data_IF_846373514661
#
_entry.id   IF_846373514661
#
_cell.length_a   1.000
_cell.length_b   1.000
_cell.length_c   1.000
_cell.angle_alpha   90.00
_cell.angle_beta   90.00
_cell.angle_gamma   90.00
#
_symmetry.space_group_name_H-M   'P 1'
#
loop_
_entity.id
_entity.type
_entity.pdbx_description
1 polymer ?
#
# COMPACT_ATOMS: atom_id res chain seq x y z
N UNK A 1 -62.50 51.82 73.15
CA UNK A 1 -62.34 51.43 72.01
C UNK A 1 -61.28 50.48 71.61
N UNK A 2 -61.06 49.37 71.76
CA UNK A 2 -59.50 48.25 71.42
C UNK A 2 -59.37 47.95 70.08
N UNK A 3 -58.19 48.43 69.89
CA UNK A 3 -57.98 48.59 68.40
C UNK A 3 -56.25 47.33 68.86
N UNK A 4 -56.75 46.00 68.26
CA UNK A 4 -55.52 45.46 67.78
C UNK A 4 -54.28 45.05 67.95
N UNK A 5 -53.96 44.37 68.42
CA UNK A 5 -52.11 43.88 68.02
C UNK A 5 -51.75 42.69 67.19
N UNK A 6 -51.65 43.16 66.11
CA UNK A 6 -50.96 42.05 65.09
C UNK A 6 -49.78 42.21 65.03
N UNK A 7 -48.79 41.60 65.49
CA UNK A 7 -47.54 40.42 65.60
C UNK A 7 -47.11 39.88 64.16
N UNK A 8 -46.29 40.35 63.50
CA UNK A 8 -46.27 39.37 62.36
C UNK A 8 -44.87 39.39 62.70
N UNK A 9 -44.43 38.09 62.56
CA UNK A 9 -43.02 37.11 62.97
C UNK A 9 -42.72 37.35 61.20
N UNK A 10 -41.73 37.86 60.75
CA UNK A 10 -40.59 37.63 59.88
C UNK A 10 -39.88 37.24 60.05
N UNK A 11 -40.20 35.37 60.11
CA UNK A 11 -38.88 34.18 59.86
C UNK A 11 -38.23 34.66 58.47
N UNK A 12 -37.34 35.37 58.16
CA UNK A 12 -36.40 35.50 56.97
C UNK A 12 -35.98 34.14 57.28
N UNK A 13 -35.84 33.04 56.14
CA UNK A 13 -35.51 31.58 56.32
C UNK A 13 -34.29 31.67 54.86
N UNK A 14 -32.98 32.11 55.38
CA UNK A 14 -31.71 32.29 54.30
C UNK A 14 -31.47 30.91 53.80
N UNK A 15 -32.25 31.28 52.60
CA UNK A 15 -31.63 29.70 51.51
C UNK A 15 -30.20 30.40 51.36
N UNK A 16 -29.16 29.36 52.01
CA UNK A 16 -28.00 29.51 51.29
C UNK A 16 -27.89 28.48 50.12
N UNK A 17 -28.23 29.10 48.98
CA UNK A 17 -27.88 28.29 47.91
C UNK A 17 -26.57 27.75 47.69
N UNK A 18 -26.07 26.56 48.28
CA UNK A 18 -24.85 26.20 47.95
C UNK A 18 -24.49 25.77 46.72
N UNK A 19 -24.40 26.63 45.51
CA UNK A 19 -23.36 26.15 44.65
C UNK A 19 -22.60 25.22 44.69
N UNK A 20 -22.59 23.82 44.05
CA UNK A 20 -21.54 23.32 44.01
C UNK A 20 -20.04 24.22 43.89
N UNK A 21 -18.68 23.96 44.07
CA UNK A 21 -17.92 24.60 43.10
C UNK A 21 -17.83 23.84 42.16
N UNK A 22 -17.86 25.07 41.55
CA UNK A 22 -17.73 24.64 39.92
C UNK A 22 -15.90 23.55 39.58
N UNK A 23 -16.24 22.82 38.95
CA UNK A 23 -14.93 22.15 39.15
C UNK A 23 -14.21 22.41 37.43
N UNK A 24 -13.31 23.61 37.43
CA UNK A 24 -12.94 24.33 36.22
C UNK A 24 -12.42 23.19 35.10
N UNK A 25 -11.53 21.74 35.60
CA UNK A 25 -11.43 20.65 34.92
C UNK A 25 -12.43 20.37 34.25
N UNK A 26 -13.24 19.51 35.08
CA UNK A 26 -14.24 19.30 34.59
C UNK A 26 -15.88 20.13 33.49
N UNK A 27 -15.33 21.47 33.62
CA UNK A 27 -15.61 22.62 32.69
C UNK A 27 -14.73 22.24 31.18
N UNK A 28 -13.55 22.28 31.59
CA UNK A 28 -12.61 21.70 30.56
C UNK A 28 -12.89 20.60 29.85
N UNK A 29 -13.08 19.57 30.51
CA UNK A 29 -13.53 18.47 29.91
C UNK A 29 -14.41 18.43 29.18
N UNK A 30 -15.40 18.75 29.45
CA UNK A 30 -16.92 19.12 28.45
C UNK A 30 -16.96 19.69 27.55
N UNK A 31 -15.94 20.69 27.65
CA UNK A 31 -15.54 21.86 26.00
C UNK A 31 -14.87 20.98 25.50
N UNK A 32 -13.91 20.10 25.74
CA UNK A 32 -13.22 19.17 24.81
C UNK A 32 -14.34 18.16 24.78
N UNK A 33 -14.99 17.44 24.98
CA UNK A 33 -15.81 16.23 24.75
C UNK A 33 -17.16 16.88 23.44
N UNK A 34 -17.69 18.19 23.68
CA UNK A 34 -18.24 18.66 22.98
C UNK A 34 -17.66 19.10 21.63
N UNK A 35 -16.62 18.90 21.65
CA UNK A 35 -15.37 19.40 20.45
C UNK A 35 -15.48 20.65 20.12
N UNK A 36 -15.79 21.63 21.54
CA UNK A 36 -15.15 23.34 21.53
C UNK A 36 -14.22 23.86 21.91
N UNK A 37 -12.57 23.06 21.13
CA UNK A 37 -11.70 22.86 21.53
C UNK A 37 -10.82 24.24 21.47
N UNK A 38 -11.46 25.27 20.77
CA UNK A 38 -11.19 26.91 21.10
C UNK A 38 -11.10 27.19 22.90
N UNK A 39 -12.47 26.82 23.13
CA UNK A 39 -13.23 26.88 24.39
C UNK A 39 -11.91 26.15 25.23
N UNK A 40 -11.90 24.94 25.23
CA UNK A 40 -11.26 24.08 25.94
C UNK A 40 -9.61 24.21 25.91
N UNK A 41 -9.47 24.52 24.95
CA UNK A 41 -7.55 24.89 24.89
C UNK A 41 -7.49 26.09 25.71
N UNK A 42 -8.25 27.18 25.79
CA UNK A 42 -8.36 28.32 26.66
C UNK A 42 -8.23 27.97 27.59
N UNK A 43 -9.24 27.07 28.30
CA UNK A 43 -9.53 26.91 29.95
C UNK A 43 -8.65 25.69 30.35
N UNK A 44 -7.85 24.75 29.63
CA UNK A 44 -6.86 24.13 30.05
C UNK A 44 -5.85 24.45 30.29
N UNK A 45 -5.43 25.89 28.95
CA UNK A 45 -3.88 26.52 29.20
C UNK A 45 -4.08 27.30 30.74
N UNK A 46 -5.58 27.76 30.87
CA UNK A 46 -5.14 28.36 32.24
C UNK A 46 -5.00 27.30 33.58
N UNK A 47 -5.35 25.97 33.50
CA UNK A 47 -5.15 25.59 34.49
C UNK A 47 -4.27 24.93 34.47
N UNK A 48 -3.72 23.99 33.37
CA UNK A 48 -1.97 24.15 32.92
C UNK A 48 -0.85 24.83 33.58
N UNK A 49 -0.94 26.43 33.33
CA UNK A 49 0.01 27.71 33.86
C UNK A 49 -0.77 27.44 35.26
N UNK A 50 -1.71 27.01 35.91
CA UNK A 50 -1.82 26.82 37.31
C UNK A 50 -1.49 25.96 38.25
N UNK A 51 -0.41 24.94 37.24
CA UNK A 51 0.62 23.76 37.75
C UNK A 51 -0.22 22.91 37.45
N UNK A 52 -2.34 22.81 37.36
CA UNK A 52 -2.50 21.32 37.17
C UNK A 52 -2.44 20.29 36.27
N UNK A 53 -2.12 19.16 36.89
CA UNK A 53 -1.17 17.96 35.72
C UNK A 53 -1.74 17.00 34.65
N UNK A 54 -3.14 17.18 34.89
CA UNK A 54 -4.09 16.69 34.31
C UNK A 54 -4.26 17.66 32.36
N UNK A 55 -4.44 19.12 32.84
CA UNK A 55 -4.76 20.27 32.33
C UNK A 55 -3.63 20.06 31.22
N UNK A 56 -2.11 19.95 31.59
CA UNK A 56 -1.02 20.07 31.10
C UNK A 56 -1.14 18.43 30.39
N UNK A 57 -1.25 17.78 30.53
CA UNK A 57 -1.47 16.49 30.00
C UNK A 57 -2.52 16.79 28.64
N UNK A 58 -3.29 17.00 29.03
CA UNK A 58 -4.67 17.38 28.06
C UNK A 58 -3.81 17.98 26.89
N UNK A 59 -3.36 19.42 27.04
CA UNK A 59 -3.19 20.53 26.72
C UNK A 59 -1.46 19.83 25.56
N UNK A 60 -0.91 18.50 26.67
CA UNK A 60 0.16 18.17 25.34
C UNK A 60 -0.89 17.12 24.15
N UNK A 61 -1.94 16.44 24.75
CA UNK A 61 -2.83 15.72 23.96
C UNK A 61 -3.46 16.49 22.61
N UNK A 62 -3.72 18.07 22.50
CA UNK A 62 -4.40 18.76 22.17
C UNK A 62 -3.37 19.36 20.75
N UNK A 63 -2.39 19.68 21.33
CA UNK A 63 -0.83 19.92 20.17
C UNK A 63 -0.96 18.91 19.32
N UNK A 64 -0.79 17.56 19.89
CA UNK A 64 -0.32 16.37 19.12
C UNK A 64 -1.03 15.90 18.11
N UNK A 65 -2.42 15.63 18.13
CA UNK A 65 -3.44 15.93 17.53
C UNK A 65 -3.94 16.72 16.90
N UNK A 66 -3.50 17.92 17.04
CA UNK A 66 -3.82 19.44 16.20
C UNK A 66 -5.40 19.73 16.10
N UNK A 67 -5.84 19.45 17.64
CA UNK A 67 -7.25 19.54 18.40
C UNK A 67 -7.00 21.49 18.68
N UNK A 68 -5.68 21.84 18.73
CA UNK A 68 -5.28 23.46 18.77
C UNK A 68 -4.74 24.55 17.91
N UNK A 69 -5.60 23.22 16.60
CA UNK A 69 -5.07 24.08 15.70
C UNK A 69 -4.59 22.97 14.17
N UNK A 70 -3.34 23.69 14.32
CA UNK A 70 -2.13 22.63 13.68
C UNK A 70 -1.42 21.75 14.56
N UNK A 71 -1.16 20.48 14.10
CA UNK A 71 -0.53 19.73 15.08
C UNK A 71 1.06 20.44 15.59
N UNK A 72 1.47 20.36 16.63
CA UNK A 72 2.99 20.94 16.84
C UNK A 72 2.97 20.43 18.24
N UNK A 73 4.04 19.36 17.47
CA UNK A 73 4.96 18.09 18.43
C UNK A 73 5.96 19.15 19.60
N UNK A 74 6.27 20.13 19.06
CA UNK A 74 7.46 20.94 19.90
C UNK A 74 6.48 21.48 21.19
N UNK A 75 5.62 21.97 21.10
CA UNK A 75 4.65 22.38 22.31
C UNK A 75 3.48 20.94 22.67
N UNK A 76 3.45 20.21 22.11
CA UNK A 76 2.93 18.93 22.65
C UNK A 76 3.81 18.21 23.91
N UNK A 77 5.25 17.90 23.22
CA UNK A 77 6.41 17.70 24.13
C UNK A 77 6.70 18.21 25.21
N UNK A 78 6.47 19.93 25.28
CA UNK A 78 6.75 21.02 26.16
C UNK A 78 5.63 20.26 27.56
N UNK A 79 4.56 20.02 26.84
CA UNK A 79 3.34 19.74 28.16
C UNK A 79 3.07 18.88 28.85
N UNK A 80 3.68 17.68 27.66
CA UNK A 80 3.80 16.28 28.28
C UNK A 80 5.00 16.13 29.29
N UNK A 81 6.07 17.11 29.09
CA UNK A 81 7.82 17.06 29.94
C UNK A 81 7.28 17.98 31.49
N UNK A 82 6.38 18.89 31.27
CA UNK A 82 5.69 19.62 32.45
C UNK A 82 4.45 18.06 33.38
N UNK A 83 3.79 17.63 32.65
CA UNK A 83 3.02 16.78 33.31
C UNK A 83 3.39 15.52 34.11
N UNK A 84 4.38 14.86 33.09
CA UNK A 84 5.62 13.90 33.34
C UNK A 84 6.31 14.12 34.60
N UNK A 85 6.73 15.24 34.50
CA UNK A 85 7.83 15.69 35.57
C UNK A 85 7.03 15.26 37.32
N UNK A 86 6.04 15.57 37.30
CA UNK A 86 4.86 15.19 38.34
C UNK A 86 4.00 13.54 38.19
N UNK A 87 5.28 12.80 38.00
CA UNK A 87 4.04 11.31 37.82
C UNK A 87 3.18 11.04 36.97
N UNK A 88 2.65 12.17 35.80
CA UNK A 88 1.41 11.36 35.34
C UNK A 88 1.88 10.47 34.05
N UNK A 89 0.81 9.24 34.18
CA UNK A 89 1.66 8.31 33.44
C UNK A 89 1.19 8.12 31.96
N UNK A 90 0.37 8.70 31.63
CA UNK A 90 -0.05 9.21 30.67
C UNK A 90 0.85 10.43 29.71
N UNK A 91 1.32 11.43 30.26
CA UNK A 91 2.53 12.10 29.66
C UNK A 91 3.63 11.35 29.62
N UNK A 92 3.74 10.81 31.04
CA UNK A 92 4.89 9.22 30.41
C UNK A 92 5.22 8.74 29.23
N UNK A 93 3.95 7.98 28.78
CA UNK A 93 3.65 6.91 27.61
C UNK A 93 3.37 7.78 26.32
N UNK A 94 3.33 9.18 26.43
CA UNK A 94 2.50 10.10 25.30
C UNK A 94 4.59 10.33 24.86
N UNK A 95 5.46 10.47 25.98
CA UNK A 95 6.60 11.10 25.28
C UNK A 95 7.39 9.93 24.56
N UNK A 96 7.06 8.61 25.24
CA UNK A 96 7.71 7.60 24.70
C UNK A 96 7.44 7.16 22.97
N UNK A 97 6.30 7.32 22.70
CA UNK A 97 5.20 7.16 21.92
C UNK A 97 5.77 8.45 21.22
N UNK A 98 6.02 9.59 20.94
CA UNK A 98 6.64 10.69 20.70
C UNK A 98 8.23 10.27 20.10
N UNK A 99 9.05 9.91 20.98
CA UNK A 99 10.28 9.09 20.88
C UNK A 99 10.44 8.20 19.70
N UNK A 100 9.06 7.13 19.85
CA UNK A 100 9.54 5.71 18.76
C UNK A 100 8.76 6.62 17.73
N UNK A 101 8.14 7.57 17.25
CA UNK A 101 8.00 8.21 16.17
C UNK A 101 8.71 8.27 15.29
N UNK A 102 9.56 9.60 16.26
CA UNK A 102 11.10 10.26 15.81
C UNK A 102 11.88 9.28 15.21
N UNK A 103 12.08 8.45 16.37
CA UNK A 103 13.49 7.34 15.79
C UNK A 103 12.74 6.81 14.62
N UNK A 104 11.02 6.07 14.63
CA UNK A 104 10.79 4.74 12.95
C UNK A 104 10.48 6.07 11.89
N UNK A 105 10.29 7.34 11.95
CA UNK A 105 9.80 8.33 11.34
C UNK A 105 9.97 8.05 9.58
N UNK A 106 11.11 7.47 9.11
CA UNK A 106 11.62 6.78 7.96
C UNK A 106 10.63 5.46 7.54
N UNK A 107 10.14 5.00 8.42
CA UNK A 107 9.77 3.52 8.18
C UNK A 107 8.13 3.68 8.10
N UNK A 108 7.71 5.00 9.27
CA UNK A 108 6.19 5.31 8.63
C UNK A 108 5.92 6.02 7.39
N UNK A 109 7.18 7.04 7.09
CA UNK A 109 7.41 7.58 5.57
C UNK A 109 7.64 6.73 4.43
N UNK A 110 8.09 5.44 4.72
CA UNK A 110 8.12 4.88 3.52
C UNK A 110 6.61 4.09 3.24
N UNK A 111 5.70 3.50 4.19
CA UNK A 111 4.29 2.97 4.03
C UNK A 111 3.58 4.16 3.70
N UNK A 112 3.31 5.12 4.01
CA UNK A 112 2.65 6.47 3.32
C UNK A 112 3.58 6.88 2.13
N UNK A 113 4.37 7.06 1.81
CA UNK A 113 4.97 8.00 0.62
C UNK A 113 5.79 7.27 -0.28
N UNK A 114 6.62 6.32 -0.09
CA UNK A 114 7.39 5.35 -0.75
C UNK A 114 7.48 4.04 -1.48
N UNK A 115 6.46 2.99 -0.58
CA UNK A 115 6.10 1.53 -0.77
C UNK A 115 5.40 1.68 -2.34
N UNK A 116 6.10 0.89 -3.26
CA UNK A 116 5.37 0.86 -4.13
C UNK A 116 5.05 -0.81 -4.73
N UNK A 117 5.19 -1.61 -3.42
CA UNK A 117 4.82 -3.46 -3.74
C UNK A 117 6.37 -4.21 -4.61
N UNK A 118 7.77 -3.52 -4.21
CA UNK A 118 8.86 -3.84 -4.99
C UNK A 118 8.85 -5.42 -4.72
N UNK A 119 9.32 -5.53 -3.04
CA UNK A 119 8.92 -7.20 -2.47
C UNK A 119 7.72 -8.25 -3.36
N UNK A 120 6.90 -7.45 -3.69
CA UNK A 120 5.67 -8.47 -4.49
C UNK A 120 6.48 -8.83 -5.75
N UNK A 121 7.46 -8.26 -6.39
CA UNK A 121 7.90 -8.37 -7.62
C UNK A 121 9.24 -9.20 -7.49
N UNK A 122 9.48 -9.94 -6.73
CA UNK A 122 11.04 -10.20 -6.25
C UNK A 122 10.75 -11.72 -6.79
N UNK A 123 11.74 -12.75 -6.46
CA UNK A 123 12.11 -13.78 -6.36
C UNK A 123 11.37 -14.94 -7.24
N UNK A 124 10.31 -15.79 -7.16
CA UNK A 124 9.67 -16.98 -7.89
C UNK A 124 8.39 -15.53 -8.51
N UNK A 125 8.47 -14.67 -8.75
CA UNK A 125 7.71 -13.47 -9.01
C UNK A 125 7.90 -12.55 -9.78
N UNK A 126 9.15 -12.38 -9.85
CA UNK A 126 10.12 -12.17 -11.37
C UNK A 126 10.42 -12.49 -12.54
N UNK A 127 8.80 -12.18 -12.99
CA UNK A 127 8.32 -13.43 -14.21
C UNK A 127 9.23 -12.53 -15.79
N UNK A 128 10.48 -12.86 -15.87
CA UNK A 128 10.67 -12.63 -17.39
C UNK A 128 10.08 -12.98 -18.53
N UNK A 129 9.95 -11.58 -18.99
CA UNK A 129 9.33 -11.82 -20.44
C UNK A 129 10.19 -12.63 -21.32
N UNK A 130 9.22 -13.74 -21.76
CA UNK A 130 10.27 -14.51 -23.15
C UNK A 130 10.62 -13.60 -24.08
N UNK A 131 11.61 -14.01 -24.79
CA UNK A 131 12.27 -14.25 -25.92
C UNK A 131 10.86 -14.31 -27.16
N UNK A 132 10.61 -13.62 -28.19
CA UNK A 132 9.62 -13.99 -28.86
C UNK A 132 10.31 -13.70 -30.21
N UNK A 133 10.86 -14.86 -31.13
CA UNK A 133 10.70 -13.83 -32.51
C UNK A 133 9.34 -14.09 -33.29
N UNK A 134 10.04 -12.74 -34.83
CA UNK A 134 8.86 -12.63 -35.53
C UNK A 134 8.38 -13.76 -36.33
N UNK A 135 9.38 -15.11 -36.04
CA UNK A 135 8.68 -16.42 -36.87
C UNK A 135 10.15 -17.25 -36.60
N UNK A 136 9.31 -18.48 -36.33
CA UNK A 136 10.52 -19.50 -36.01
C UNK A 136 10.35 -20.18 -37.91
N UNK A 137 11.67 -20.90 -38.26
CA UNK A 137 11.59 -22.06 -39.24
C UNK A 137 12.04 -23.26 -38.82
N UNK A 138 12.76 -23.38 -37.57
CA UNK A 138 13.11 -24.48 -37.17
C UNK A 138 12.29 -25.00 -36.31
N UNK A 139 12.35 -26.56 -35.80
CA UNK A 139 11.42 -27.22 -35.00
C UNK A 139 12.00 -27.55 -33.17
N UNK A 140 13.02 -26.71 -33.69
CA UNK A 140 13.50 -26.66 -32.40
C UNK A 140 13.79 -25.26 -31.97
N UNK A 141 13.41 -24.54 -32.34
CA UNK A 141 13.53 -23.07 -32.01
C UNK A 141 11.79 -22.84 -31.47
N UNK A 142 10.66 -23.25 -32.39
CA UNK A 142 9.60 -23.43 -32.07
C UNK A 142 9.77 -24.13 -30.79
N UNK A 143 9.82 -25.12 -30.61
CA UNK A 143 10.21 -26.07 -29.13
C UNK A 143 10.72 -25.28 -28.31
N UNK A 144 11.73 -24.23 -28.09
CA UNK A 144 12.21 -23.39 -27.34
C UNK A 144 11.61 -22.41 -26.98
N UNK A 145 10.73 -21.49 -27.87
CA UNK A 145 9.48 -20.51 -28.00
C UNK A 145 8.75 -20.80 -27.07
N UNK A 146 8.42 -21.95 -27.10
CA UNK A 146 6.97 -22.60 -26.93
C UNK A 146 7.34 -22.89 -25.67
N UNK A 147 8.13 -23.67 -24.77
CA UNK A 147 9.12 -23.63 -23.57
C UNK A 147 8.83 -22.64 -22.72
N UNK A 148 9.79 -21.37 -23.21
CA UNK A 148 9.45 -19.90 -22.48
C UNK A 148 8.59 -19.39 -22.11
N UNK A 149 7.22 -19.70 -23.46
CA UNK A 149 6.43 -19.00 -23.17
C UNK A 149 5.84 -19.53 -22.04
N UNK A 150 5.35 -21.06 -21.98
CA UNK A 150 4.83 -21.98 -20.95
C UNK A 150 5.19 -21.69 -19.55
N UNK A 151 6.89 -21.47 -19.15
CA UNK A 151 7.74 -21.16 -18.02
C UNK A 151 7.12 -19.53 -17.61
N UNK A 152 6.88 -18.95 -18.55
CA UNK A 152 6.23 -17.74 -18.12
C UNK A 152 4.85 -17.08 -17.91
N UNK A 153 4.04 -18.02 -18.42
CA UNK A 153 2.66 -17.94 -17.98
C UNK A 153 2.43 -18.74 -16.75
N UNK A 154 3.31 -19.90 -16.32
CA UNK A 154 2.95 -20.25 -15.12
C UNK A 154 3.87 -19.49 -14.16
N UNK A 155 4.67 -18.56 -13.94
CA UNK A 155 5.23 -17.47 -13.43
C UNK A 155 4.08 -16.73 -12.90
N UNK A 156 3.88 -15.98 -14.44
CA UNK A 156 2.68 -14.97 -14.34
C UNK A 156 1.70 -15.71 -13.29
N UNK A 157 0.75 -16.21 -13.82
CA UNK A 157 -0.18 -17.35 -13.12
C UNK A 157 -0.21 -17.21 -11.40
N UNK A 158 1.48 -17.89 -11.22
CA UNK A 158 1.71 -17.63 -9.68
C UNK A 158 1.77 -16.21 -9.05
N UNK A 159 2.71 -15.24 -9.77
CA UNK A 159 2.25 -13.38 -9.29
C UNK A 159 1.39 -13.05 -9.30
N UNK A 160 0.41 -13.37 -10.01
CA UNK A 160 -1.36 -13.09 -10.04
C UNK A 160 -1.83 -13.66 -8.68
N UNK A 161 -1.88 -15.18 -8.79
CA UNK A 161 -2.49 -15.08 -7.29
C UNK A 161 -1.62 -14.94 -6.07
N UNK A 162 -0.35 -14.65 -6.16
CA UNK A 162 0.20 -14.19 -5.06
C UNK A 162 0.18 -12.30 -4.64
N UNK A 163 -0.22 -11.93 -5.88
CA UNK A 163 -1.34 -10.77 -5.37
C UNK A 163 -2.29 -10.64 -5.07
N UNK A 164 -3.09 -11.41 -5.54
CA UNK A 164 -4.50 -11.00 -4.90
C UNK A 164 -4.45 -11.74 -3.29
N UNK A 165 -3.56 -12.75 -2.74
CA UNK A 165 -3.73 -12.96 -1.92
C UNK A 165 -2.81 -12.32 -0.61
N UNK A 166 -2.05 -10.83 -1.02
CA UNK A 166 -1.51 -9.68 -0.67
C UNK A 166 -2.39 -8.84 -0.15
N UNK A 167 -3.05 -9.08 -0.53
CA UNK A 167 -4.69 -8.29 -0.68
C UNK A 167 -5.27 -8.11 0.36
N UNK A 168 -5.80 -6.98 1.34
CA UNK A 168 -5.32 -5.71 1.21
C UNK A 168 -4.06 -5.71 1.58
N UNK A 169 -3.21 -4.67 0.67
CA UNK A 169 -1.75 -4.45 1.35
C UNK A 169 -1.55 -3.68 2.16
N UNK A 170 -2.60 -3.08 2.96
CA UNK A 170 -2.83 -2.56 4.33
C UNK A 170 -2.41 -3.40 5.42
N UNK A 171 -2.60 -4.69 4.97
CA UNK A 171 -2.13 -5.57 6.22
C UNK A 171 -0.37 -5.99 6.20
N UNK A 172 0.21 -5.24 5.21
CA UNK A 172 1.84 -5.47 5.12
C UNK A 172 2.17 -4.60 6.35
N UNK A 173 1.77 -3.74 6.37
CA UNK A 173 2.04 -2.64 7.20
C UNK A 173 2.52 -3.06 8.51
N UNK A 174 3.87 -3.12 8.99
CA UNK A 174 3.73 -3.86 10.79
C UNK A 174 3.43 -3.13 11.85
N UNK A 175 3.11 -4.25 12.65
CA UNK A 175 1.66 -3.49 13.53
C UNK A 175 1.93 -2.19 14.86
N UNK A 176 3.58 -3.17 14.62
CA UNK A 176 3.82 -1.37 15.67
C UNK A 176 4.29 -0.33 14.99
N UNK A 177 4.28 -0.39 14.01
CA UNK A 177 4.31 0.81 12.78
C UNK A 177 3.08 1.33 12.23
N UNK A 178 2.16 0.60 12.46
CA UNK A 178 0.84 1.04 12.86
C UNK A 178 -0.20 1.68 13.88
N UNK A 179 0.72 1.19 15.14
CA UNK A 179 0.26 1.69 16.15
C UNK A 179 0.84 3.23 16.49
N UNK A 180 2.21 3.14 15.91
CA UNK A 180 2.99 4.84 16.01
C UNK A 180 1.92 6.23 14.86
N UNK A 181 1.17 5.60 14.32
CA UNK A 181 0.76 6.00 12.72
C UNK A 181 -0.55 7.26 13.12
N UNK A 182 -0.36 8.52 13.00
CA UNK A 182 -1.76 9.31 13.22
C UNK A 182 -2.66 9.31 11.72
N UNK A 183 -3.49 9.75 12.44
CA UNK A 183 -5.08 9.64 11.46
C UNK A 183 -5.00 9.98 10.34
N UNK A 184 -4.09 11.04 9.72
CA UNK A 184 -4.39 11.36 8.23
C UNK A 184 -3.35 10.61 7.82
N UNK A 185 -1.83 10.01 8.65
CA UNK A 185 -0.75 8.94 7.48
C UNK A 185 -1.47 7.95 7.85
N UNK A 186 -2.26 7.35 8.60
CA UNK A 186 -3.01 5.88 8.12
C UNK A 186 -4.08 6.02 6.80
N UNK A 187 -5.10 7.09 6.81
CA UNK A 187 -5.40 7.30 5.93
C UNK A 187 -4.56 7.57 4.30
N UNK A 188 -4.14 8.05 4.38
CA UNK A 188 -2.70 8.49 3.24
C UNK A 188 -2.11 7.13 2.83
N UNK A 189 -1.43 6.18 3.75
CA UNK A 189 -0.73 4.58 3.55
C UNK A 189 -1.68 3.84 2.99
N UNK A 190 -3.43 4.02 3.56
CA UNK A 190 -4.13 2.84 3.21
C UNK A 190 -4.69 3.38 1.52
N UNK A 191 -4.61 4.58 1.38
CA UNK A 191 -4.57 5.09 -0.12
C UNK A 191 -4.12 4.98 -0.98
N UNK A 192 -2.78 5.08 -0.38
CA UNK A 192 -1.40 4.94 -1.41
C UNK A 192 -1.36 3.21 -1.59
N UNK A 193 -1.70 2.45 -0.55
CA UNK A 193 -1.45 1.01 -0.70
C UNK A 193 -3.18 0.40 -1.90
N UNK A 194 -3.77 1.01 -1.74
CA UNK A 194 -4.92 0.77 -2.64
C UNK A 194 -4.45 1.16 -4.16
N UNK A 195 -3.66 2.31 -4.31
CA UNK A 195 -3.21 2.60 -5.59
C UNK A 195 -1.85 1.73 -5.97
N UNK A 196 -1.02 1.10 -5.32
CA UNK A 196 -0.15 0.20 -5.11
C UNK A 196 -1.18 -0.81 -6.04
N UNK A 197 -2.09 -1.38 -5.32
CA UNK A 197 -2.23 -2.59 -6.12
C UNK A 197 -2.70 -2.52 -7.20
N UNK A 198 -3.68 -1.48 -7.14
CA UNK A 198 -3.87 -1.26 -8.79
C UNK A 198 -3.03 -1.31 -9.73
N UNK A 199 -2.08 -0.35 -9.57
CA UNK A 199 -0.94 0.05 -10.45
C UNK A 199 -0.03 -1.16 -10.72
N UNK A 200 -0.13 -2.39 -9.34
CA UNK A 200 0.88 -3.78 -9.95
C UNK A 200 -0.37 -4.74 -10.72
N UNK A 201 -1.99 -4.29 -10.44
CA UNK A 201 -2.35 -5.05 -11.14
C UNK A 201 -2.65 -5.12 -12.82
N UNK A 202 -2.68 -3.45 -12.94
CA UNK A 202 -2.51 -3.04 -14.15
C UNK A 202 -1.26 -3.33 -14.90
N UNK A 203 -0.29 -3.39 -14.28
CA UNK A 203 1.25 -3.06 -15.28
C UNK A 203 1.38 -4.65 -15.43
N UNK A 204 1.05 -6.14 -14.34
CA UNK A 204 0.95 -7.38 -14.98
C UNK A 204 -0.42 -7.70 -15.96
N UNK A 205 -1.22 -6.87 -16.20
CA UNK A 205 -2.40 -7.44 -16.83
C UNK A 205 -2.00 -6.31 -18.22
N UNK A 206 -1.11 -5.67 -18.42
CA UNK A 206 -0.91 -4.51 -19.78
C UNK A 206 0.77 -5.34 -19.93
N UNK A 207 1.38 -6.00 -19.31
CA UNK A 207 2.41 -6.80 -20.05
C UNK A 207 2.15 -8.00 -20.28
N UNK A 208 1.39 -8.94 -20.05
CA UNK A 208 0.76 -9.75 -20.41
C UNK A 208 0.05 -9.61 -21.82
N UNK A 209 -0.46 -8.69 -21.81
CA UNK A 209 -1.26 -8.63 -22.94
C UNK A 209 0.00 -8.36 -24.10
N UNK A 210 0.85 -7.46 -24.12
CA UNK A 210 1.86 -7.34 -25.14
C UNK A 210 2.09 -8.50 -25.18
N UNK A 211 2.87 -9.72 -24.61
CA UNK A 211 3.50 -10.77 -24.19
C UNK A 211 2.57 -11.58 -25.67
N UNK A 212 1.27 -11.82 -24.76
CA UNK A 212 -0.20 -12.58 -25.66
C UNK A 212 0.12 -12.11 -27.19
N UNK A 213 0.19 -11.00 -27.62
CA UNK A 213 0.23 -10.26 -28.83
C UNK A 213 1.09 -10.46 -29.83
N UNK A 214 2.52 -10.15 -29.46
CA UNK A 214 3.72 -10.83 -29.91
C UNK A 214 4.06 -12.84 -30.04
N UNK A 215 3.22 -13.59 -29.06
CA UNK A 215 3.24 -14.92 -29.11
C UNK A 215 1.71 -15.43 -30.54
N UNK A 216 0.91 -14.67 -30.49
CA UNK A 216 -0.14 -14.49 -31.21
C UNK A 216 0.22 -14.47 -32.52
N UNK A 217 1.45 -13.26 -33.13
CA UNK A 217 1.79 -12.62 -34.30
C UNK A 217 3.00 -13.89 -34.38
N UNK A 218 3.74 -14.53 -33.76
CA UNK A 218 4.35 -15.45 -33.65
C UNK A 218 3.87 -16.74 -34.16
N UNK A 219 3.03 -17.04 -34.10
CA UNK A 219 2.48 -18.39 -34.22
C UNK A 219 1.50 -18.40 -35.73
N UNK A 220 1.24 -17.37 -35.75
CA UNK A 220 0.41 -17.23 -37.26
C UNK A 220 1.47 -17.21 -38.22
N UNK A 221 2.43 -16.52 -38.05
CA UNK A 221 3.82 -16.21 -39.09
C UNK A 221 4.90 -17.77 -39.12
N UNK A 222 4.83 -18.83 -37.83
CA UNK A 222 5.35 -19.36 -37.72
C UNK A 222 4.72 -20.67 -38.51
N UNK A 223 3.42 -20.73 -38.55
CA UNK A 223 2.69 -21.51 -39.10
C UNK A 223 2.19 -21.96 -40.34
N UNK A 224 2.11 -20.34 -40.90
CA UNK A 224 2.02 -20.31 -42.49
C UNK A 224 3.25 -20.69 -42.89
N UNK A 225 4.95 -20.32 -42.49
CA UNK A 225 5.76 -20.92 -42.72
C UNK A 225 5.79 -22.16 -43.23
N UNK A 226 5.75 -23.17 -41.85
CA UNK A 226 5.51 -24.51 -41.85
C UNK A 226 4.80 -24.96 -42.92
N UNK A 227 3.48 -24.41 -43.09
CA UNK A 227 2.31 -24.64 -44.47
C UNK A 227 3.13 -25.08 -45.66
N UNK A 228 3.55 -23.56 -45.58
CA UNK A 228 4.32 -22.93 -46.73
C UNK A 228 5.16 -24.26 -47.32
N UNK A 229 6.71 -24.42 -46.66
CA UNK A 229 7.31 -24.66 -46.55
C UNK A 229 6.84 -26.83 -46.74
N UNK A 230 6.35 -27.05 -45.82
CA UNK A 230 5.81 -28.74 -45.83
C UNK A 230 4.93 -28.71 -47.30
N UNK A 231 4.70 -27.55 -48.21
CA UNK A 231 3.89 -27.91 -49.64
C UNK A 231 5.17 -27.76 -50.50
N UNK A 232 6.28 -27.19 -50.36
CA UNK A 232 7.55 -27.26 -51.21
C UNK A 232 8.03 -28.33 -51.41
N UNK A 233 8.12 -29.20 -50.01
CA UNK A 233 9.21 -30.16 -49.73
C UNK A 233 7.73 -31.53 -50.72
N UNK A 234 6.74 -30.90 -49.93
CA UNK A 234 5.76 -32.56 -50.47
C UNK A 234 5.93 -32.51 -52.37
N UNK A 235 5.80 -31.13 -52.58
CA UNK A 235 5.34 -30.96 -54.63
C UNK A 235 7.20 -31.14 -54.71
N UNK A 236 8.57 -31.37 -54.66
CA UNK A 236 9.39 -31.84 -54.81
C UNK A 236 9.66 -33.38 -54.78
N UNK A 237 9.92 -33.47 -56.49
CA UNK A 237 9.28 -35.32 -56.61
C UNK A 237 11.61 -35.71 -56.18
N UNK A 238 11.01 -35.93 -55.30
CA UNK A 238 12.43 -36.91 -54.67
C UNK A 238 13.46 -37.34 -55.99
N UNK A 239 14.62 -36.57 -55.67
CA UNK A 239 15.16 -37.18 -56.62
C UNK A 239 15.73 -38.66 -57.33
N UNK A 240 15.21 -38.87 -58.12
CA UNK A 240 15.95 -40.24 -58.37
C UNK A 240 17.65 -39.93 -59.37
N UNK A 241 17.94 -40.20 -58.28
CA UNK A 241 19.22 -39.75 -58.16
C UNK A 241 19.51 -41.67 -58.66
N UNK A 242 19.87 -41.64 -60.48
CA UNK A 242 20.93 -42.71 -61.15
C UNK A 242 19.75 -43.99 -60.82
N UNK A 243 19.68 -44.24 -62.09
CA UNK A 243 19.30 -45.68 -63.15
C UNK A 243 20.62 -46.13 -63.15
N UNK A 244 20.87 -47.35 -62.37
CA UNK A 244 22.06 -48.13 -62.90
C UNK A 244 21.51 -49.21 -63.89
N UNK A 245 20.86 -49.24 -64.32
CA UNK A 245 20.60 -49.85 -65.76
C UNK A 245 21.08 -49.51 -67.14
N UNK A 246 21.66 -49.20 -67.06
CA UNK A 246 22.53 -48.32 -68.30
C UNK A 246 23.75 -49.21 -68.32
N UNK A 247 23.95 -50.32 -69.12
CA UNK A 247 25.18 -50.87 -69.13
C UNK A 247 25.97 -50.12 -70.32
N UNK A 248 27.75 -50.20 -69.50
CA UNK A 248 28.14 -49.26 -69.50
C UNK A 248 28.97 -50.47 -70.89
N UNK A 249 29.34 -50.20 -72.10
CA UNK A 249 29.86 -50.59 -73.37
C UNK A 249 29.76 -50.79 -74.48
N UNK A 250 29.28 -49.85 -75.42
CA UNK A 250 29.63 -50.10 -76.66
C UNK A 250 30.57 -48.78 -77.12
N UNK A 251 32.04 -49.17 -77.51
CA UNK A 251 32.51 -48.25 -77.90
C UNK A 251 32.25 -48.17 -79.45
N UNK A 252 32.57 -47.30 -79.75
CA UNK A 252 32.41 -47.72 -81.54
C UNK A 252 33.83 -47.62 -81.95
N UNK A 253 33.47 -48.82 -82.97
CA UNK A 253 34.59 -49.47 -83.76
C UNK A 253 35.06 -48.29 -85.22
N UNK A 254 36.51 -47.99 -85.30
CA UNK A 254 36.96 -47.01 -86.39
C UNK A 254 37.09 -48.15 -87.93
N UNK A 255 36.71 -48.00 -88.64
CA UNK A 255 37.03 -48.09 -89.97
C UNK A 255 37.25 -49.59 -90.21
N UNK A 256 36.96 -49.69 -91.87
CA UNK A 256 37.35 -50.27 -92.81
C UNK A 256 36.75 -49.64 -94.25
N UNK A 257 37.14 -49.85 -95.45
CA UNK A 257 37.38 -48.98 -96.51
C UNK A 257 36.04 -49.67 -97.42
#
# INVERSE_FOLDING_TARGET
>A
MKRLLLAACLVACSLACSAAPADPLADANALFASKAYPQALAAYTKLANAGNVEAQQQLGQMYWYGEAGAVDEAKAEAWFRKAAAKGNAVAIASLEVMKQRTTRRAEIAHWVEHYQGEDLKTGQFDCKAPRIPAISKQSEEIARVSAAVTKWQDCYNGYVSHLNAASPLTKRIPADIAKLMNLAETTRANERLALVQENLAEEARVGAKLILADLAAWRSATEAYVKEHNAIVAASPSVKLYDFDRPIGAAPRPGAQ
#
